data_IF_376737611167
#
_entry.id   IF_376737611167
#
_cell.length_a   1.000
_cell.length_b   1.000
_cell.length_c   1.000
_cell.angle_alpha   90.00
_cell.angle_beta   90.00
_cell.angle_gamma   90.00
#
_symmetry.space_group_name_H-M   'P 1'
#
loop_
_entity.id
_entity.type
_entity.pdbx_description
1 polymer ?
#
# COMPACT_ATOMS: atom_id res chain seq x y z
N UNK A 1 -7.54 18.97 -6.49
CA UNK A 1 -7.89 18.11 -6.55
C UNK A 1 -7.38 16.66 -6.05
N UNK A 2 -7.06 16.05 -5.16
CA UNK A 2 -5.68 14.87 -4.41
C UNK A 2 -6.80 14.00 -4.61
N UNK A 3 -6.21 12.66 -4.56
CA UNK A 3 -6.80 11.00 -4.19
C UNK A 3 -7.75 10.94 -3.21
N UNK A 4 -7.49 12.27 -1.84
CA UNK A 4 -7.87 12.07 -0.44
C UNK A 4 -9.12 12.49 -1.06
N UNK A 5 -9.83 13.26 -2.30
CA UNK A 5 -10.85 14.11 -2.45
C UNK A 5 -11.93 12.99 -3.35
N UNK A 6 -11.29 11.82 -3.93
CA UNK A 6 -11.65 10.99 -4.79
C UNK A 6 -12.25 9.45 -4.71
N UNK A 7 -11.85 8.78 -2.83
CA UNK A 7 -12.18 7.55 -2.65
C UNK A 7 -13.27 7.91 -1.75
N UNK A 8 -14.08 6.69 -1.79
CA UNK A 8 -15.05 6.21 -0.59
C UNK A 8 -15.05 6.03 0.52
N UNK A 9 -14.46 7.33 1.52
CA UNK A 9 -14.06 6.79 2.65
C UNK A 9 -15.22 6.05 3.49
N UNK A 10 -16.99 5.94 3.06
CA UNK A 10 -17.64 4.52 3.69
C UNK A 10 -16.43 3.18 3.68
N UNK A 11 -16.32 2.69 2.44
CA UNK A 11 -16.00 1.46 2.13
C UNK A 11 -13.91 1.40 2.30
N UNK A 12 -13.27 2.45 2.62
CA UNK A 12 -11.79 2.03 2.51
C UNK A 12 -11.30 3.28 3.46
N UNK A 13 -10.81 2.81 4.11
CA UNK A 13 -9.66 3.16 4.79
C UNK A 13 -8.03 3.95 4.02
N UNK A 14 -7.65 4.48 3.99
CA UNK A 14 -6.06 5.18 3.16
C UNK A 14 -4.87 5.76 4.46
N UNK A 15 -3.71 5.18 4.47
CA UNK A 15 -2.94 5.14 4.64
C UNK A 15 -1.65 5.83 4.15
N UNK A 16 -0.53 6.18 4.44
CA UNK A 16 0.94 6.66 3.61
C UNK A 16 1.84 5.40 4.08
N UNK A 17 2.63 4.98 2.76
CA UNK A 17 3.52 4.17 3.30
C UNK A 17 4.56 4.75 3.80
N UNK A 18 5.10 4.91 5.11
CA UNK A 18 6.33 5.85 5.20
C UNK A 18 7.02 5.55 6.60
N UNK A 19 6.46 4.09 7.47
CA UNK A 19 6.94 3.87 8.74
C UNK A 19 7.77 2.45 8.31
N UNK A 20 9.07 2.29 9.46
CA UNK A 20 9.43 0.79 9.42
C UNK A 20 8.14 -0.13 9.52
N UNK A 21 6.94 -0.14 10.22
CA UNK A 21 6.20 -0.83 10.31
C UNK A 21 5.50 -1.56 8.69
N UNK A 22 5.90 -0.39 8.01
CA UNK A 22 5.00 -0.49 6.50
C UNK A 22 6.37 -0.96 5.59
N UNK A 23 7.48 -1.93 6.09
CA UNK A 23 8.14 -2.44 5.31
C UNK A 23 8.02 -3.41 4.22
N UNK A 24 7.00 -4.46 4.96
CA UNK A 24 6.60 -5.35 4.18
C UNK A 24 5.74 -5.03 2.70
N UNK A 25 4.92 -3.66 3.27
CA UNK A 25 4.02 -2.86 2.06
C UNK A 25 5.29 -2.30 1.14
N UNK A 26 6.13 -1.74 1.26
CA UNK A 26 7.10 -1.03 0.73
C UNK A 26 8.26 -2.35 -0.71
N UNK A 27 8.36 -3.20 0.18
CA UNK A 27 8.78 -4.61 -0.27
C UNK A 27 8.24 -4.76 -1.52
N UNK A 28 6.82 -5.20 -1.58
CA UNK A 28 5.70 -5.60 -2.37
C UNK A 28 5.49 -4.30 -3.12
N UNK A 29 5.27 -3.55 -2.55
CA UNK A 29 4.80 -2.37 -3.70
C UNK A 29 6.19 -2.05 -4.73
N UNK A 30 7.40 -2.09 -4.55
CA UNK A 30 8.53 -2.11 -5.35
C UNK A 30 8.75 -3.53 -5.89
N UNK A 31 8.72 -4.84 -5.65
CA UNK A 31 8.27 -6.00 -6.30
C UNK A 31 7.15 -5.61 -7.89
N UNK A 32 6.18 -5.62 -7.10
CA UNK A 32 4.84 -5.24 -8.10
C UNK A 32 5.66 -4.39 -9.44
N UNK A 33 5.86 -2.90 -9.03
CA UNK A 33 6.67 -2.28 -10.05
C UNK A 33 7.44 -2.60 -10.55
N UNK A 34 8.17 -3.44 -10.11
CA UNK A 34 9.64 -4.11 -11.08
C UNK A 34 8.90 -5.18 -12.10
N UNK A 35 8.16 -6.27 -11.47
CA UNK A 35 7.39 -7.28 -12.27
C UNK A 35 6.82 -6.74 -13.12
N UNK A 36 6.43 -5.37 -13.14
CA UNK A 36 5.47 -4.87 -14.40
C UNK A 36 6.53 -4.10 -15.44
N UNK A 37 7.67 -3.17 -14.66
CA UNK A 37 8.72 -2.39 -15.58
C UNK A 37 9.15 -3.40 -16.55
N UNK A 38 9.75 -4.93 -16.04
CA UNK A 38 9.94 -5.97 -16.93
C UNK A 38 9.44 -6.59 -17.99
N UNK A 39 7.68 -7.00 -17.36
CA UNK A 39 7.05 -7.16 -18.35
C UNK A 39 6.53 -6.31 -19.63
N UNK A 40 6.73 -5.18 -19.03
CA UNK A 40 6.12 -3.87 -20.05
C UNK A 40 7.43 -3.12 -20.50
N UNK A 41 8.36 -2.92 -20.43
CA UNK A 41 9.28 -2.05 -20.88
C UNK A 41 9.27 -0.86 -20.48
N UNK A 42 8.15 -0.42 -18.98
CA UNK A 42 7.92 0.66 -19.10
C UNK A 42 9.00 1.58 -18.27
N UNK A 43 9.35 2.41 -19.03
CA UNK A 43 10.45 3.53 -18.70
C UNK A 43 10.28 4.78 -16.86
N UNK A 44 8.53 4.79 -17.15
CA UNK A 44 7.70 5.32 -15.56
C UNK A 44 7.97 4.64 -14.70
N UNK A 45 7.92 3.24 -14.60
CA UNK A 45 8.26 2.06 -14.07
C UNK A 45 9.92 1.97 -13.46
N UNK A 46 10.67 2.44 -14.58
CA UNK A 46 12.38 2.10 -14.00
C UNK A 46 12.41 3.55 -12.97
N UNK A 47 11.95 4.78 -13.76
CA UNK A 47 12.14 5.86 -13.44
C UNK A 47 11.68 5.57 -11.69
N UNK A 48 10.94 5.39 -11.57
CA UNK A 48 10.05 5.22 -9.93
C UNK A 48 10.84 4.09 -8.85
N UNK A 49 11.38 2.92 -9.67
CA UNK A 49 12.38 2.14 -9.55
C UNK A 49 13.82 2.88 -8.80
N UNK A 50 14.37 3.75 -10.06
CA UNK A 50 15.38 4.31 -9.67
C UNK A 50 15.85 5.28 -8.33
N UNK A 51 14.84 5.85 -8.00
CA UNK A 51 14.43 6.74 -7.08
C UNK A 51 12.98 6.50 -6.34
N UNK A 52 12.83 5.19 -5.80
CA UNK A 52 11.86 4.76 -4.77
C UNK A 52 11.44 5.52 -3.14
N UNK A 53 12.71 5.96 -2.98
CA UNK A 53 12.12 6.58 -1.88
C UNK A 53 11.70 7.77 -1.70
N UNK A 54 11.86 8.44 -2.82
CA UNK A 54 11.39 10.29 -3.30
C UNK A 54 9.43 9.50 -3.39
N UNK A 55 9.67 8.71 -4.46
CA UNK A 55 8.36 8.19 -4.96
C UNK A 55 7.14 8.03 -3.77
N UNK A 56 7.76 6.69 -3.20
CA UNK A 56 7.23 6.30 -1.96
C UNK A 56 6.19 6.80 -1.35
N UNK A 57 6.44 8.03 -0.93
CA UNK A 57 5.65 9.17 -0.11
C UNK A 57 4.33 9.56 -1.21
N UNK A 58 4.52 8.96 -2.63
CA UNK A 58 3.22 9.67 -3.51
C UNK A 58 1.99 8.50 -3.30
N UNK A 59 2.35 7.22 -2.87
CA UNK A 59 1.60 6.15 -2.67
C UNK A 59 0.94 6.21 -1.70
N UNK A 60 -0.56 5.56 -2.17
CA UNK A 60 -1.40 5.26 -1.05
C UNK A 60 -1.47 4.02 -0.70
N UNK A 61 -1.60 3.42 0.66
CA UNK A 61 -2.08 1.88 0.71
C UNK A 61 -3.36 2.20 1.14
N UNK A 62 -4.37 1.44 0.28
CA UNK A 62 -6.03 1.30 0.65
C UNK A 62 -6.18 -0.20 1.29
N UNK A 63 -6.87 0.14 2.06
CA UNK A 63 -7.57 -1.07 3.30
C UNK A 63 -9.02 -1.14 3.34
N UNK A 64 -9.35 -2.01 2.82
CA UNK A 64 -10.63 -2.18 3.08
C UNK A 64 -11.18 -2.16 4.68
N UNK A 65 -12.31 -1.88 4.68
CA UNK A 65 -12.52 -1.32 6.38
C UNK A 65 -13.02 -3.17 6.76
N UNK A 66 -13.32 -3.55 6.15
CA UNK A 66 -14.25 -5.32 6.30
C UNK A 66 -12.66 -6.15 6.71
N UNK A 67 -11.68 -5.92 5.68
CA UNK A 67 -10.65 -6.46 6.21
C UNK A 67 -10.30 -5.99 7.46
N UNK A 68 -10.22 -4.85 8.14
CA UNK A 68 -9.75 -4.38 9.24
C UNK A 68 -10.42 -5.01 9.95
N UNK A 69 -11.70 -4.69 10.44
CA UNK A 69 -12.42 -5.62 10.84
C UNK A 69 -12.42 -6.74 11.39
N UNK A 70 -12.25 -7.75 10.07
CA UNK A 70 -11.80 -9.43 10.11
C UNK A 70 -10.27 -9.49 11.13
N UNK A 71 -9.42 -8.46 11.47
CA UNK A 71 -7.98 -8.81 11.41
C UNK A 71 -8.42 -8.75 13.02
N UNK A 72 -9.35 -7.91 13.35
CA UNK A 72 -9.67 -7.18 15.21
C UNK A 72 -10.07 -8.35 15.76
N UNK A 73 -11.78 -9.01 14.86
CA UNK A 73 -12.03 -10.22 15.66
C UNK A 73 -10.96 -11.47 15.55
N UNK A 74 -9.78 -11.84 14.45
CA UNK A 74 -9.11 -12.52 14.73
C UNK A 74 -8.25 -12.68 15.81
N UNK A 75 -7.72 -11.22 16.42
CA UNK A 75 -6.81 -10.96 17.40
C UNK A 75 -8.10 -11.20 18.99
N UNK A 76 -8.86 -10.68 18.89
CA UNK A 76 -9.54 -11.04 19.65
C UNK A 76 -9.81 -12.62 20.55
N UNK A 77 -10.26 -13.27 19.17
CA UNK A 77 -10.31 -14.48 19.86
C UNK A 77 -8.98 -15.37 20.46
N UNK A 78 -7.91 -14.83 19.87
CA UNK A 78 -6.25 -15.35 19.99
C UNK A 78 -5.70 -15.02 21.46
N UNK A 79 -6.63 -13.83 21.74
CA UNK A 79 -5.95 -13.01 23.08
C UNK A 79 -7.27 -13.95 24.00
N UNK A 80 -7.69 -14.86 23.99
CA UNK A 80 -9.31 -15.35 24.94
C UNK A 80 -8.60 -16.38 25.15
N UNK A 81 -7.18 -17.00 25.06
CA UNK A 81 -6.91 -18.52 25.18
C UNK A 81 -5.71 -18.56 26.11
#
# INVERSE_FOLDING_TARGET
RTFVDRYNHELVEIARISTEQMEQYRAHLRSQIRDYAEATGSAWGQTILSDFESFVSHFWLVKPKAASLGDLLASSRSDAQ
#
